data_IF_559933258481
#
_entry.id   IF_559933258481
#
_cell.length_a   1.000
_cell.length_b   1.000
_cell.length_c   1.000
_cell.angle_alpha   90.00
_cell.angle_beta   90.00
_cell.angle_gamma   90.00
#
_symmetry.space_group_name_H-M   'P 1'
#
loop_
_entity.id
_entity.type
_entity.pdbx_description
1 polymer ?
#
# COMPACT_ATOMS: atom_id res chain seq x y z
N UNK A 1 -0.04 14.80 -6.21
CA UNK A 1 0.35 14.96 -4.84
C UNK A 1 1.48 15.82 -4.06
N UNK A 2 2.67 15.87 -4.60
CA UNK A 2 3.67 16.20 -4.01
C UNK A 2 2.96 18.29 -3.86
N UNK A 3 2.63 18.84 -5.33
CA UNK A 3 2.56 19.99 -5.86
C UNK A 3 1.24 20.22 -4.90
N UNK A 4 0.19 20.13 -4.60
CA UNK A 4 -0.60 20.38 -3.92
C UNK A 4 -0.37 20.47 -2.41
N UNK A 5 0.74 19.64 -1.87
CA UNK A 5 0.65 19.44 -0.53
C UNK A 5 1.57 20.78 -0.07
N UNK A 6 2.58 20.72 -0.77
CA UNK A 6 3.59 22.16 -1.03
C UNK A 6 2.88 23.25 -0.96
N UNK A 7 1.71 23.83 -1.50
CA UNK A 7 0.68 24.92 -1.50
C UNK A 7 0.28 24.97 -0.53
N UNK A 8 -0.08 23.76 0.01
CA UNK A 8 -0.81 24.33 1.68
C UNK A 8 0.27 25.00 2.67
N UNK A 9 1.51 24.60 2.16
CA UNK A 9 2.71 25.22 3.55
C UNK A 9 2.26 24.68 4.49
N UNK A 10 1.95 23.22 4.81
CA UNK A 10 1.90 22.83 6.08
C UNK A 10 3.37 22.51 6.67
N UNK A 11 3.61 22.45 7.99
CA UNK A 11 4.45 22.50 9.17
C UNK A 11 5.25 21.15 9.04
N UNK A 12 4.31 20.27 8.85
CA UNK A 12 5.09 18.88 8.96
C UNK A 12 5.07 17.98 7.52
N UNK A 13 5.42 18.27 6.19
CA UNK A 13 4.84 17.41 5.46
C UNK A 13 4.76 16.13 5.54
N UNK A 14 4.13 15.20 5.50
CA UNK A 14 4.28 13.51 5.67
C UNK A 14 2.62 13.00 5.12
N UNK A 15 2.70 12.06 4.50
CA UNK A 15 1.94 10.89 3.29
C UNK A 15 1.92 9.61 3.71
N UNK A 16 1.07 9.13 4.12
CA UNK A 16 1.01 7.67 4.14
C UNK A 16 0.55 7.26 2.54
N UNK A 17 0.64 6.56 2.16
CA UNK A 17 0.23 6.25 0.59
C UNK A 17 -0.54 4.70 0.90
N UNK A 18 -1.90 4.88 0.53
CA UNK A 18 -3.21 3.94 0.67
C UNK A 18 -2.56 2.75 -0.43
N UNK A 19 -2.07 1.80 -0.76
CA UNK A 19 -1.82 0.54 -1.60
C UNK A 19 -3.19 -0.04 -1.98
N UNK A 20 -4.29 0.00 -1.32
CA UNK A 20 -5.29 -0.69 -1.57
C UNK A 20 -6.33 0.14 -2.26
N UNK A 21 -7.38 0.48 -2.07
CA UNK A 21 -8.42 1.12 -2.48
C UNK A 21 -8.46 1.84 -3.48
N UNK A 22 -7.95 2.81 -3.86
CA UNK A 22 -8.41 4.03 -4.89
C UNK A 22 -6.73 3.86 -6.33
N UNK A 23 -5.84 3.77 -5.43
CA UNK A 23 -4.40 3.68 -5.83
C UNK A 23 -4.50 1.98 -6.71
N UNK A 24 -5.15 0.79 -6.27
CA UNK A 24 -4.98 -0.30 -6.41
C UNK A 24 -6.33 -0.72 -7.46
N UNK A 25 -7.09 0.30 -7.57
CA UNK A 25 -8.53 -0.13 -7.89
C UNK A 25 -9.44 -1.40 -7.45
N UNK A 26 -8.86 -1.61 -5.92
CA UNK A 26 -9.27 -2.82 -5.39
C UNK A 26 -9.31 -3.78 -5.90
N UNK A 27 -8.25 -4.35 -6.31
CA UNK A 27 -7.81 -5.69 -6.90
C UNK A 27 -6.74 -6.10 -5.53
N UNK A 28 -6.54 -7.01 -5.24
CA UNK A 28 -5.75 -7.35 -4.36
C UNK A 28 -4.12 -7.67 -4.10
N UNK A 29 -4.29 -8.18 -5.48
CA UNK A 29 -2.90 -8.38 -6.30
C UNK A 29 -1.85 -7.32 -6.45
N UNK A 30 -2.68 -5.86 -6.40
CA UNK A 30 -1.97 -4.61 -6.85
C UNK A 30 -1.20 -4.57 -5.97
N UNK A 31 -1.65 -4.53 -4.53
CA UNK A 31 -0.60 -3.77 -3.54
C UNK A 31 0.88 -3.52 -3.20
N UNK A 32 1.70 -5.08 -3.85
CA UNK A 32 2.81 -5.26 -3.80
C UNK A 32 3.51 -4.42 -5.38
N UNK A 33 2.95 -4.41 -6.32
CA UNK A 33 3.74 -3.47 -7.55
C UNK A 33 3.52 -2.60 -7.43
N UNK A 34 2.16 -1.62 -6.63
CA UNK A 34 2.35 -0.09 -6.17
C UNK A 34 3.21 0.11 -5.05
N UNK A 35 3.62 -0.81 -4.27
CA UNK A 35 4.59 -0.37 -2.83
C UNK A 35 5.92 -0.45 -3.80
N UNK A 36 6.33 -1.35 -4.44
CA UNK A 36 7.37 -1.21 -5.30
C UNK A 36 7.79 -0.18 -6.02
N UNK A 37 6.49 0.68 -6.86
CA UNK A 37 6.25 1.67 -7.66
C UNK A 37 6.70 3.11 -6.84
N UNK A 38 6.09 2.66 -5.60
CA UNK A 38 6.15 4.23 -4.31
C UNK A 38 7.72 4.44 -3.91
N UNK A 39 8.60 2.86 -3.38
CA UNK A 39 9.99 2.82 -3.11
C UNK A 39 10.69 3.53 -4.48
N UNK A 40 10.78 3.40 -5.55
CA UNK A 40 11.39 3.26 -6.31
C UNK A 40 11.26 5.29 -6.91
N UNK A 41 9.65 5.73 -6.70
CA UNK A 41 9.64 6.75 -6.67
C UNK A 41 10.38 7.60 -6.05
N UNK A 42 10.33 7.55 -4.56
CA UNK A 42 11.31 7.98 -3.20
C UNK A 42 12.56 7.85 -4.01
N UNK A 43 13.26 6.97 -4.32
CA UNK A 43 14.53 6.71 -5.15
C UNK A 43 14.96 7.87 -5.96
N UNK A 44 14.03 8.10 -6.95
CA UNK A 44 14.27 8.72 -7.96
C UNK A 44 14.34 10.30 -7.53
N UNK A 45 13.53 10.83 -6.90
CA UNK A 45 12.66 12.09 -6.54
C UNK A 45 12.78 12.80 -5.43
N UNK A 46 13.93 13.41 -5.00
CA UNK A 46 13.91 13.81 -3.52
C UNK A 46 12.79 14.58 -2.75
N UNK A 47 12.20 15.24 -3.52
CA UNK A 47 11.12 15.65 -3.14
C UNK A 47 9.70 14.92 -2.21
N UNK A 48 9.62 13.66 -3.12
CA UNK A 48 8.35 12.77 -2.75
C UNK A 48 9.20 11.75 -1.37
N UNK A 49 10.78 11.58 -1.45
CA UNK A 49 11.58 10.74 -0.67
C UNK A 49 10.87 11.52 0.95
N UNK A 50 11.11 13.15 0.68
CA UNK A 50 10.91 13.98 1.86
C UNK A 50 9.40 13.81 2.12
N UNK A 51 8.68 14.13 1.59
CA UNK A 51 6.71 13.75 2.16
C UNK A 51 6.25 11.99 2.47
N UNK A 52 6.79 11.21 1.79
CA UNK A 52 6.77 10.25 1.78
C UNK A 52 6.85 9.27 3.01
N UNK A 53 6.39 8.84 4.26
CA UNK A 53 6.34 8.43 5.60
C UNK A 53 6.40 6.67 5.73
N UNK A 54 5.09 6.37 4.63
CA UNK A 54 4.98 5.08 4.95
C UNK A 54 4.03 4.44 3.91
N UNK A 55 3.57 3.23 4.12
CA UNK A 55 2.57 3.06 3.04
C UNK A 55 1.49 2.09 4.15
N UNK A 56 0.13 2.45 3.56
CA UNK A 56 -0.99 1.34 4.23
C UNK A 56 -1.18 0.15 3.92
N UNK A 57 -1.14 -0.83 4.16
CA UNK A 57 -1.54 -2.68 2.90
C UNK A 57 -2.71 -2.74 4.02
N UNK A 58 -3.31 -3.41 2.98
CA UNK A 58 -4.50 -4.41 3.86
C UNK A 58 -4.04 -5.85 3.58
N UNK A 59 -4.12 -6.32 4.48
CA UNK A 59 -3.68 -7.90 4.79
C UNK A 59 -4.58 -8.90 5.31
N UNK A 60 -4.78 -9.93 4.93
CA UNK A 60 -5.49 -11.01 5.68
C UNK A 60 -4.24 -12.37 5.64
N UNK A 61 -4.61 -13.61 6.34
CA UNK A 61 -3.92 -14.57 6.25
C UNK A 61 -4.28 -15.09 4.44
N UNK A 62 -5.71 -14.96 4.04
CA UNK A 62 -6.13 -15.88 3.11
C UNK A 62 -6.33 -14.05 1.71
N UNK A 63 -5.64 -14.55 0.47
CA UNK A 63 -6.31 -13.54 -0.74
C UNK A 63 -8.02 -13.38 -0.78
N UNK A 64 -7.90 -11.80 -1.22
CA UNK A 64 -9.26 -11.67 -1.76
C UNK A 64 -10.32 -11.10 -0.52
N UNK A 65 -11.12 -11.13 -0.81
CA UNK A 65 -12.43 -11.43 0.11
C UNK A 65 -13.53 -12.20 -0.22
N UNK A 66 -14.57 -12.09 0.67
CA UNK A 66 -15.76 -12.96 0.62
C UNK A 66 -16.90 -12.61 0.90
N UNK A 67 -18.15 -13.52 1.03
CA UNK A 67 -19.41 -12.91 1.41
C UNK A 67 -19.36 -13.06 2.93
N UNK A 68 -19.82 -12.57 3.70
CA UNK A 68 -20.49 -12.49 5.12
C UNK A 68 -20.44 -14.41 5.22
N UNK A 69 -21.63 -14.49 4.54
CA UNK A 69 -22.12 -16.27 4.73
C UNK A 69 -21.16 -17.51 4.33
N UNK A 70 -19.71 -17.13 3.37
CA UNK A 70 -19.08 -18.28 3.04
C UNK A 70 -18.41 -18.59 4.05
N UNK A 71 -18.01 -17.85 5.53
CA UNK A 71 -17.32 -18.38 6.46
C UNK A 71 -15.71 -18.57 6.07
N UNK A 72 -15.10 -18.37 5.68
CA UNK A 72 -13.71 -19.01 5.29
C UNK A 72 -12.42 -17.78 6.41
N UNK A 73 -11.95 -18.67 7.14
CA UNK A 73 -11.31 -18.01 7.95
C UNK A 73 -9.88 -17.58 7.82
N UNK A 74 -10.04 -16.45 7.95
CA UNK A 74 -8.61 -15.52 7.71
C UNK A 74 -8.99 -14.75 6.35
N UNK A 75 -10.14 -14.50 6.39
CA UNK A 75 -10.09 -14.11 4.42
C UNK A 75 -11.10 -12.93 5.01
N UNK A 76 -11.15 -11.74 4.46
CA UNK A 76 -11.30 -10.05 4.34
C UNK A 76 -13.44 -10.89 3.88
N UNK A 77 -13.78 -10.16 5.02
CA UNK A 77 -15.83 -9.94 4.68
C UNK A 77 -15.84 -8.37 3.93
N UNK A 78 -14.92 -7.83 3.50
CA UNK A 78 -14.80 -6.08 3.15
C UNK A 78 -14.21 -6.27 1.61
N UNK A 79 -13.72 -5.30 1.96
CA UNK A 79 -12.58 -5.31 0.68
C UNK A 79 -11.35 -6.15 0.02
N UNK A 80 -11.59 -6.27 -1.14
CA UNK A 80 -10.52 -7.58 -1.38
C UNK A 80 -8.87 -7.01 -0.72
N UNK A 81 -8.49 -7.82 -0.05
CA UNK A 81 -7.21 -7.77 0.72
C UNK A 81 -6.06 -8.97 0.36
N UNK A 82 -4.58 -8.70 0.23
CA UNK A 82 -3.47 -9.54 0.13
C UNK A 82 -3.07 -9.91 0.74
N UNK A 83 -3.18 -11.54 1.17
CA UNK A 83 -2.94 -12.89 1.85
C UNK A 83 -1.27 -12.50 2.43
N UNK A 84 -1.70 -13.11 3.47
CA UNK A 84 -0.17 -13.36 4.22
C UNK A 84 1.11 -13.79 3.65
N UNK A 85 1.40 -14.88 2.84
CA UNK A 85 2.58 -15.07 2.36
C UNK A 85 2.91 -14.27 1.23
N UNK A 86 1.97 -13.58 0.63
CA UNK A 86 2.29 -12.36 -0.57
C UNK A 86 2.73 -11.16 0.34
N UNK A 87 2.22 -11.05 1.41
CA UNK A 87 2.36 -9.74 2.19
C UNK A 87 4.15 -9.92 3.01
N UNK A 88 3.99 -10.79 3.35
CA UNK A 88 5.22 -11.62 3.93
C UNK A 88 6.26 -11.59 3.05
N UNK A 89 6.04 -11.84 1.32
CA UNK A 89 7.31 -11.71 0.07
C UNK A 89 7.01 -10.19 -0.18
N UNK A 90 5.92 -9.26 -0.07
CA UNK A 90 6.28 -7.94 -0.77
C UNK A 90 7.21 -7.50 0.70
N UNK A 91 7.55 -7.52 1.86
CA UNK A 91 7.70 -6.72 2.80
C UNK A 91 9.57 -7.25 2.48
N UNK A 92 9.77 -8.43 2.02
CA UNK A 92 10.98 -8.77 2.23
C UNK A 92 11.67 -8.45 1.13
N UNK A 93 10.60 -8.21 0.07
CA UNK A 93 11.27 -7.08 -1.49
C UNK A 93 11.78 -6.30 -1.39
N UNK A 94 10.43 -5.60 -0.30
CA UNK A 94 10.77 -3.63 -0.11
C UNK A 94 11.44 -3.80 0.60
N UNK A 95 12.22 -4.12 2.10
CA UNK A 95 13.55 -4.11 2.61
C UNK A 95 14.95 -4.44 1.51
N UNK A 96 14.58 -4.77 0.85
CA UNK A 96 16.12 -5.37 -0.38
C UNK A 96 16.13 -4.51 -1.40
N UNK A 97 15.19 -3.51 -1.52
CA UNK A 97 14.96 -2.04 -2.07
C UNK A 97 15.37 -0.85 -1.79
N UNK A 98 15.38 -1.21 -0.45
CA UNK A 98 15.55 0.34 0.49
C UNK A 98 17.29 0.54 0.61
#
# INVERSE_FOLDING_TARGET
MYAMYAERKLKNPAIIVDTNHNNSGKKWAEPPRIAKDIVNSCKLNPDIKKIVKGLMVESYIEDGCQAISDGVYGKSITDPCLGWEKTERMLLDLADML
#
